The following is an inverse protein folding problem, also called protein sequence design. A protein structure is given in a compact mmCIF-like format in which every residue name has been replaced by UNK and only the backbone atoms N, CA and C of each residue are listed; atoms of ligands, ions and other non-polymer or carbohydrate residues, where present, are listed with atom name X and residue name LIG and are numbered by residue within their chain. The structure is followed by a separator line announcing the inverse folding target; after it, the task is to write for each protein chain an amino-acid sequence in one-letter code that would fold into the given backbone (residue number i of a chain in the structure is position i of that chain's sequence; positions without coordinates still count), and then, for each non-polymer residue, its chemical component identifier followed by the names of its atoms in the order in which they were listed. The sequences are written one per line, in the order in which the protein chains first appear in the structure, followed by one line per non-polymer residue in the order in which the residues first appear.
data_IF_034081966439
#
_entry.id   IF_034081966439
#
_cell.length_a   1.000
_cell.length_b   1.000
_cell.length_c   1.000
_cell.angle_alpha   90.00
_cell.angle_beta   90.00
_cell.angle_gamma   90.00
#
_symmetry.space_group_name_H-M   'P 1'
#
loop_
_entity.id
_entity.type
_entity.pdbx_description
1 polymer ?
#
# COMPACT_ATOMS: atom_id res chain seq x y z
N UNK A 1 40.63 51.41 24.21
CA UNK A 1 40.64 51.15 22.88
C UNK A 1 39.80 49.72 22.69
N UNK A 2 40.75 48.74 22.54
CA UNK A 2 39.94 47.23 22.22
C UNK A 2 38.84 46.83 22.44
N UNK A 3 38.12 47.37 23.81
CA UNK A 3 36.62 46.53 23.54
C UNK A 3 35.70 47.57 23.37
N UNK A 4 35.89 48.44 22.61
CA UNK A 4 35.09 49.39 22.19
C UNK A 4 34.55 48.92 20.44
N UNK A 5 35.86 48.42 19.52
CA UNK A 5 35.67 47.87 18.76
C UNK A 5 35.01 46.59 18.46
N UNK A 6 34.92 45.71 19.55
CA UNK A 6 34.18 44.26 19.75
C UNK A 6 32.33 44.78 19.74
N UNK A 7 32.72 45.46 20.16
CA UNK A 7 30.79 46.66 20.15
C UNK A 7 30.30 46.51 18.80
N UNK A 8 30.88 47.12 18.50
CA UNK A 8 30.83 47.62 17.04
C UNK A 8 30.97 46.66 15.97
N UNK A 9 31.24 45.43 15.91
CA UNK A 9 31.66 44.33 14.95
C UNK A 9 30.11 43.45 15.15
N UNK A 10 30.05 43.12 16.66
CA UNK A 10 29.15 42.06 16.80
C UNK A 10 27.83 42.04 15.86
N UNK A 11 27.25 43.53 15.93
CA UNK A 11 25.81 43.54 14.88
C UNK A 11 26.14 43.22 13.52
N UNK A 12 27.37 43.66 13.20
CA UNK A 12 27.91 43.19 11.83
C UNK A 12 28.17 41.67 11.74
N UNK A 13 28.37 40.81 12.38
CA UNK A 13 28.36 39.60 12.52
C UNK A 13 26.92 38.48 12.90
N UNK A 14 25.85 39.12 13.33
CA UNK A 14 24.51 38.94 13.70
C UNK A 14 23.86 39.55 12.22
N UNK A 15 24.48 40.05 12.09
CA UNK A 15 23.27 40.43 10.47
C UNK A 15 23.74 39.61 9.29
N UNK A 16 25.14 39.28 9.48
CA UNK A 16 25.85 38.59 8.44
C UNK A 16 24.87 37.16 8.65
N UNK A 17 24.75 36.40 9.72
CA UNK A 17 24.29 35.31 10.68
C UNK A 17 22.83 35.03 10.52
N UNK A 18 22.31 36.50 10.35
CA UNK A 18 20.65 36.13 9.96
C UNK A 18 20.52 36.64 8.50
N UNK A 19 20.97 37.38 7.72
CA UNK A 19 21.43 37.08 6.03
C UNK A 19 21.61 35.63 5.53
N UNK A 20 22.54 34.75 5.68
CA UNK A 20 22.69 33.51 5.70
C UNK A 20 21.56 32.81 5.79
N UNK A 21 20.88 32.98 7.07
CA UNK A 21 19.69 32.49 7.02
C UNK A 21 18.69 32.30 6.64
N UNK A 22 18.21 33.60 6.15
CA UNK A 22 17.35 34.34 5.55
C UNK A 22 17.44 33.49 3.84
N UNK A 23 18.49 33.34 3.47
CA UNK A 23 18.81 33.37 2.29
C UNK A 23 18.71 31.62 2.36
N UNK A 24 19.30 30.46 3.30
CA UNK A 24 19.04 29.31 3.45
C UNK A 24 17.45 29.08 3.45
N UNK A 25 16.72 29.59 3.89
CA UNK A 25 14.88 29.61 4.20
C UNK A 25 14.55 29.88 2.87
N UNK A 26 14.71 31.09 2.06
CA UNK A 26 14.56 31.50 0.50
C UNK A 26 14.87 29.90 -0.75
N UNK A 27 16.31 29.56 -0.43
CA UNK A 27 16.70 28.21 -0.90
C UNK A 27 15.89 27.07 -0.79
N UNK A 28 15.74 26.74 0.00
CA UNK A 28 14.67 26.03 0.72
C UNK A 28 13.50 26.23 0.44
N UNK A 29 12.61 27.31 0.41
CA UNK A 29 11.43 27.78 -0.61
C UNK A 29 11.00 27.71 -1.79
N UNK A 30 12.27 27.87 -2.44
CA UNK A 30 12.21 28.05 -3.72
C UNK A 30 12.67 26.24 -4.42
N UNK A 31 13.78 25.40 -3.69
CA UNK A 31 13.28 24.09 -3.74
C UNK A 31 12.25 23.46 -3.44
N UNK A 32 11.29 23.87 -2.89
CA UNK A 32 10.06 23.27 -2.64
C UNK A 32 9.15 23.65 -3.92
N UNK A 33 8.98 25.34 -4.20
CA UNK A 33 8.42 25.78 -4.63
C UNK A 33 8.66 25.39 -6.71
N UNK A 34 10.14 25.34 -6.75
CA UNK A 34 10.06 24.16 -8.04
C UNK A 34 9.88 22.91 -8.00
N UNK A 35 9.73 22.07 -6.98
CA UNK A 35 9.18 20.51 -7.26
C UNK A 35 8.09 20.35 -8.32
N UNK A 36 8.26 19.81 -9.64
CA UNK A 36 7.92 19.56 -10.55
C UNK A 36 6.53 18.96 -10.34
N UNK A 37 5.02 20.12 -10.09
CA UNK A 37 3.75 19.41 -10.11
C UNK A 37 3.19 17.67 -11.25
N UNK A 38 2.93 17.17 -10.71
CA UNK A 38 2.75 16.02 -11.58
C UNK A 38 1.35 16.58 -12.62
N UNK A 39 1.38 16.79 -14.09
CA UNK A 39 0.45 16.98 -14.89
C UNK A 39 0.10 15.56 -15.51
N UNK A 40 -1.37 15.52 -15.93
CA UNK A 40 -1.79 14.47 -16.16
C UNK A 40 -3.23 14.94 -16.85
N UNK A 41 -4.11 13.80 -17.73
CA UNK A 41 -4.86 13.96 -17.97
C UNK A 41 -6.22 13.85 -17.17
N UNK A 42 -7.44 14.10 -16.74
CA UNK A 42 -8.37 13.42 -15.97
C UNK A 42 -9.28 12.74 -16.70
N UNK A 43 -8.84 12.33 -17.34
CA UNK A 43 -9.74 11.07 -18.25
C UNK A 43 -9.33 9.36 -17.90
N UNK A 44 -10.08 8.92 -17.30
CA UNK A 44 -9.67 7.62 -17.09
C UNK A 44 -10.02 6.89 -17.66
N UNK A 45 -8.73 5.27 -18.35
CA UNK A 45 -9.54 4.29 -19.03
C UNK A 45 -11.03 3.49 -18.61
N UNK A 46 -11.79 2.88 -19.43
CA UNK A 46 -12.51 2.35 -18.98
C UNK A 46 -12.49 1.13 -19.16
N UNK A 47 -11.23 0.43 -19.44
CA UNK A 47 -10.73 -0.62 -18.88
C UNK A 47 -9.60 -0.45 -18.06
N UNK A 48 -9.38 -1.61 -17.12
CA UNK A 48 -8.68 -1.41 -15.84
C UNK A 48 -8.10 -2.51 -15.83
N UNK A 49 -7.41 -3.30 -17.52
CA UNK A 49 -6.17 -3.82 -17.02
C UNK A 49 -4.57 -3.37 -17.21
N UNK A 50 -3.96 -3.80 -16.23
CA UNK A 50 -2.64 -3.55 -16.07
C UNK A 50 -1.69 -4.02 -16.51
N UNK A 51 -0.76 -3.04 -16.72
CA UNK A 51 0.05 -3.89 -17.17
C UNK A 51 1.50 -2.64 -17.59
N UNK A 52 2.89 -3.55 -17.04
CA UNK A 52 4.30 -3.17 -16.82
C UNK A 52 5.30 -3.79 -17.69
N UNK A 53 5.67 -2.79 -18.59
CA UNK A 53 6.23 -3.18 -19.88
C UNK A 53 7.94 -3.18 -19.74
N UNK A 54 8.69 -4.05 -19.57
CA UNK A 54 10.45 -3.64 -19.33
C UNK A 54 10.56 -3.03 -18.48
N UNK A 55 9.60 -2.75 -17.13
CA UNK A 55 10.05 -1.49 -15.95
C UNK A 55 11.48 -2.06 -15.51
N UNK A 56 12.33 -0.60 -15.19
CA UNK A 56 13.11 -0.63 -14.39
C UNK A 56 13.18 0.51 -13.60
N UNK A 57 13.39 -0.09 -12.20
CA UNK A 57 13.40 1.28 -11.00
C UNK A 57 14.41 1.42 -9.63
N UNK A 58 14.91 2.08 -9.45
CA UNK A 58 15.31 2.16 -7.89
C UNK A 58 15.17 3.55 -7.39
N UNK A 59 15.33 3.14 -6.36
CA UNK A 59 14.66 4.69 -5.46
C UNK A 59 15.97 5.18 -4.97
N UNK A 60 16.01 6.37 -5.27
CA UNK A 60 17.07 7.59 -5.16
C UNK A 60 17.47 7.86 -4.20
N UNK A 61 18.94 7.90 -3.43
CA UNK A 61 19.46 7.76 -2.32
C UNK A 61 20.03 9.48 -2.38
N UNK A 62 19.04 9.68 -1.72
CA UNK A 62 19.41 11.54 -1.76
C UNK A 62 20.23 11.55 -0.53
N UNK A 63 21.34 11.75 -0.24
CA UNK A 63 22.75 11.73 1.13
C UNK A 63 22.33 11.55 1.80
N UNK A 64 22.82 10.27 2.62
CA UNK A 64 23.13 9.91 4.05
C UNK A 64 22.12 10.47 5.21
N UNK A 65 21.09 9.98 4.94
CA UNK A 65 20.22 9.66 5.95
C UNK A 65 19.00 9.07 6.12
N UNK A 66 19.04 7.58 5.65
CA UNK A 66 17.83 6.76 5.51
C UNK A 66 18.08 5.67 4.81
N UNK A 67 19.26 5.48 4.62
CA UNK A 67 19.36 3.83 3.57
C UNK A 67 18.28 2.86 4.27
N UNK A 68 17.39 2.09 4.12
CA UNK A 68 16.73 1.32 4.73
C UNK A 68 17.80 0.21 3.74
N UNK A 69 17.74 -1.22 4.59
CA UNK A 69 18.89 -2.43 4.08
C UNK A 69 18.56 -2.81 3.07
N UNK A 70 19.48 -2.18 1.69
CA UNK A 70 19.39 -3.27 0.53
C UNK A 70 20.62 -2.97 -0.24
N UNK A 71 21.38 -3.80 -0.36
CA UNK A 71 22.78 -3.72 -1.12
C UNK A 71 22.91 -2.84 -2.55
N UNK A 72 23.77 -1.79 -1.55
CA UNK A 72 24.38 -0.84 -2.27
C UNK A 72 24.87 -1.08 -3.72
N UNK A 73 24.44 -1.02 -5.07
CA UNK A 73 24.72 -1.45 -6.09
C UNK A 73 26.26 -0.25 -6.53
N UNK A 74 27.24 -0.78 -7.20
CA UNK A 74 28.42 0.15 -7.56
C UNK A 74 28.25 1.84 -7.90
N UNK A 75 26.93 2.38 -8.14
CA UNK A 75 26.62 3.16 -8.42
C UNK A 75 25.80 4.37 -7.38
N UNK A 76 25.50 3.48 -6.05
CA UNK A 76 24.26 4.45 -4.99
C UNK A 76 23.21 4.18 -5.39
N UNK A 77 22.79 3.42 -6.29
CA UNK A 77 21.51 2.91 -6.21
C UNK A 77 21.34 1.86 -5.89
N UNK A 78 19.84 1.51 -5.43
CA UNK A 78 19.90 0.54 -5.19
C UNK A 78 18.84 -0.34 -6.13
N UNK A 79 19.08 -1.05 -7.24
CA UNK A 79 18.13 -1.70 -7.87
C UNK A 79 16.92 -2.39 -7.65
N UNK A 80 15.75 -2.05 -7.52
CA UNK A 80 15.04 -2.57 -7.05
C UNK A 80 13.51 -3.28 -7.84
N UNK A 81 13.70 -2.79 -9.40
CA UNK A 81 13.19 -3.81 -10.45
C UNK A 81 13.63 -3.91 -11.42
N UNK A 82 13.73 -5.06 -11.83
CA UNK A 82 14.71 -4.84 -13.52
C UNK A 82 14.23 -5.58 -14.79
N UNK A 83 13.70 -4.80 -15.72
CA UNK A 83 12.99 -5.34 -16.69
C UNK A 83 11.50 -6.18 -16.58
N UNK A 84 10.87 -5.68 -15.50
CA UNK A 84 9.67 -6.35 -15.08
C UNK A 84 8.30 -6.09 -15.92
N UNK A 85 8.31 -7.22 -16.64
CA UNK A 85 7.02 -6.97 -17.33
C UNK A 85 5.83 -8.17 -16.71
N UNK A 86 5.05 -7.60 -16.61
CA UNK A 86 3.71 -8.01 -16.16
C UNK A 86 2.68 -7.61 -16.87
N UNK A 87 0.93 -8.50 -16.62
CA UNK A 87 -0.15 -7.89 -17.51
C UNK A 87 -1.29 -8.62 -16.37
N UNK A 88 -1.73 -7.77 -16.00
CA UNK A 88 -3.29 -8.13 -14.82
C UNK A 88 -4.52 -7.96 -15.77
N UNK A 89 -5.00 -9.05 -16.23
CA UNK A 89 -6.81 -8.40 -16.93
C UNK A 89 -7.81 -7.68 -16.25
N UNK A 90 -8.08 -6.53 -16.74
CA UNK A 90 -9.72 -6.09 -16.09
C UNK A 90 -10.86 -7.31 -15.65
N UNK A 91 -10.68 -6.57 -14.41
CA UNK A 91 -11.55 -7.58 -13.12
C UNK A 91 -10.64 -8.98 -12.79
N UNK A 92 -9.52 -9.30 -13.44
CA UNK A 92 -8.45 -10.19 -12.92
C UNK A 92 -7.85 -10.20 -11.38
N UNK A 93 -7.85 -11.04 -10.57
CA UNK A 93 -7.07 -11.41 -9.02
C UNK A 93 -5.87 -11.98 -8.96
N UNK A 94 -5.07 -10.92 -8.99
CA UNK A 94 -3.43 -11.37 -9.24
C UNK A 94 -3.27 -11.33 -8.03
N UNK A 95 -2.12 -12.19 -7.40
CA UNK A 95 -1.59 -12.49 -6.34
C UNK A 95 -0.08 -11.94 -6.75
N UNK A 96 1.23 -11.35 -6.13
CA UNK A 96 2.37 -11.29 -5.82
C UNK A 96 2.97 -11.64 -4.78
N UNK A 97 3.68 -12.93 -5.03
CA UNK A 97 4.23 -13.72 -4.31
C UNK A 97 5.88 -13.59 -4.57
N UNK A 98 6.67 -13.61 -3.76
CA UNK A 98 7.94 -13.47 -3.28
C UNK A 98 8.25 -13.11 -1.97
N UNK A 99 10.06 -13.03 -1.63
CA UNK A 99 10.76 -12.76 -0.29
C UNK A 99 10.08 -11.60 -0.07
N UNK A 100 11.02 -11.36 1.04
CA UNK A 100 10.90 -9.55 1.66
C UNK A 100 11.63 -9.18 0.65
N UNK A 101 11.32 -7.86 0.18
CA UNK A 101 12.46 -6.76 -0.32
C UNK A 101 12.37 -7.40 -1.86
N UNK A 102 11.49 -8.82 -2.68
CA UNK A 102 12.25 -8.45 -3.77
C UNK A 102 11.24 -7.48 -5.01
N UNK A 103 10.79 -6.50 -4.09
CA UNK A 103 10.03 -5.61 -5.29
C UNK A 103 8.36 -5.76 -5.46
N UNK A 104 7.90 -6.58 -4.67
CA UNK A 104 6.62 -6.57 -4.64
C UNK A 104 5.70 -5.01 -4.20
N UNK A 105 5.86 -4.75 -2.74
CA UNK A 105 5.37 -3.04 -2.70
C UNK A 105 6.19 -2.16 -3.53
N UNK A 106 7.02 -1.92 -3.98
CA UNK A 106 7.09 -1.61 -5.11
C UNK A 106 6.31 -1.12 -6.33
N UNK A 107 6.47 -1.99 -6.95
CA UNK A 107 4.99 -2.84 -8.15
C UNK A 107 4.18 -1.92 -7.54
N UNK A 108 3.66 -2.15 -6.50
CA UNK A 108 2.19 -1.81 -6.16
C UNK A 108 2.18 0.36 -5.84
N UNK A 109 3.63 0.54 -5.88
CA UNK A 109 3.70 1.74 -5.56
C UNK A 109 3.58 2.66 -6.96
N UNK A 110 4.57 1.72 -7.94
CA UNK A 110 4.12 1.93 -9.52
C UNK A 110 3.13 2.22 -10.14
N UNK A 111 2.51 0.99 -9.64
CA UNK A 111 0.87 1.22 -10.49
C UNK A 111 0.00 2.40 -9.83
N UNK A 112 -0.18 2.03 -8.77
CA UNK A 112 -0.34 3.91 -8.10
C UNK A 112 0.49 5.20 -8.24
N UNK A 113 0.84 5.04 -8.88
CA UNK A 113 2.11 6.46 -9.34
C UNK A 113 2.50 7.23 -8.01
N UNK A 114 3.02 6.64 -7.08
CA UNK A 114 3.80 7.37 -6.04
C UNK A 114 5.25 7.42 -6.22
N UNK A 115 5.20 6.85 -7.72
CA UNK A 115 7.02 7.00 -8.19
C UNK A 115 6.49 6.86 -9.43
N UNK A 116 7.71 7.16 -10.00
CA UNK A 116 7.43 7.43 -11.97
C UNK A 116 9.08 6.18 -11.85
N UNK A 117 8.58 5.45 -13.17
CA UNK A 117 9.71 4.58 -13.51
C UNK A 117 10.79 5.35 -14.09
N UNK A 118 11.89 4.78 -14.42
CA UNK A 118 13.04 5.10 -14.70
C UNK A 118 13.11 5.04 -16.14
N UNK A 119 13.16 3.30 -16.32
CA UNK A 119 13.25 2.21 -17.78
C UNK A 119 11.29 1.76 -17.93
N UNK A 120 11.05 1.74 -19.01
CA UNK A 120 9.86 0.73 -19.25
C UNK A 120 8.48 1.88 -19.08
N UNK A 121 7.77 1.15 -18.71
CA UNK A 121 6.12 1.68 -18.63
C UNK A 121 5.47 1.08 -17.74
N UNK A 122 4.36 2.26 -17.11
CA UNK A 122 3.61 1.37 -16.46
C UNK A 122 1.98 2.04 -17.15
N UNK A 123 1.17 1.20 -17.21
CA UNK A 123 -0.20 1.28 -17.95
C UNK A 123 -0.85 0.78 -17.62
N UNK A 124 -2.41 1.52 -17.56
CA UNK A 124 -3.75 1.22 -17.09
C UNK A 124 -4.67 1.14 -18.29
N UNK A 125 -5.37 0.37 -18.70
CA UNK A 125 -6.55 0.41 -20.02
C UNK A 125 -5.60 0.94 -21.23
N UNK A 126 -4.04 0.54 -21.75
CA UNK A 126 -2.96 1.10 -22.38
C UNK A 126 -2.71 2.11 -22.25
N UNK A 127 -3.11 2.98 -21.23
CA UNK A 127 -2.74 4.75 -21.10
C UNK A 127 -1.78 4.31 -20.14
N UNK A 128 -0.48 5.18 -20.16
CA UNK A 128 0.59 5.62 -19.50
C UNK A 128 0.43 5.91 -18.14
N UNK A 129 0.54 5.32 -17.15
CA UNK A 129 0.04 6.02 -15.56
C UNK A 129 0.88 7.76 -15.60
N UNK A 130 1.99 7.76 -16.47
CA UNK A 130 2.44 9.06 -16.24
C UNK A 130 1.71 10.20 -16.91
N UNK A 131 0.68 9.78 -17.74
CA UNK A 131 -0.02 10.24 -18.77
C UNK A 131 -1.17 10.94 -18.04
N UNK A 132 -1.89 10.82 -16.65
CA UNK A 132 -3.05 10.38 -15.73
C UNK A 132 -2.48 11.41 -15.05
N UNK A 133 -3.55 12.09 -14.66
CA UNK A 133 -3.22 12.92 -13.09
C UNK A 133 -3.40 12.56 -12.01
N UNK A 134 -2.91 12.80 -10.95
CA UNK A 134 -2.37 12.32 -9.66
C UNK A 134 -4.07 11.47 -8.84
N UNK A 135 -4.68 13.12 -8.98
CA UNK A 135 -6.17 12.85 -8.45
C UNK A 135 -7.22 11.95 -9.23
N UNK A 136 -6.67 11.86 -10.31
CA UNK A 136 -7.78 10.62 -11.19
C UNK A 136 -7.23 9.55 -10.63
N UNK A 137 -6.11 9.12 -10.87
CA UNK A 137 -5.33 7.55 -10.18
C UNK A 137 -5.40 7.62 -8.47
N UNK A 138 -5.33 8.23 -7.76
CA UNK A 138 -5.94 8.17 -6.38
C UNK A 138 -7.37 8.25 -6.39
N UNK A 139 -8.55 8.48 -7.09
CA UNK A 139 -10.12 8.19 -7.14
C UNK A 139 -10.14 6.72 -7.78
N UNK A 140 -9.46 5.84 -8.93
CA UNK A 140 -9.65 4.86 -9.35
C UNK A 140 -8.72 3.95 -8.63
N UNK A 141 -7.89 3.95 -7.93
CA UNK A 141 -7.08 2.71 -7.66
C UNK A 141 -7.42 2.72 -5.76
N UNK A 142 -7.88 2.09 -5.36
CA UNK A 142 -8.20 1.91 -3.57
C UNK A 142 -6.79 1.37 -3.00
N UNK A 143 -6.23 1.48 -1.90
CA UNK A 143 -5.34 0.64 -1.66
C UNK A 143 -5.50 0.12 -0.18
N UNK A 144 -6.20 -1.03 0.54
CA UNK A 144 -5.98 -1.24 1.84
C UNK A 144 -4.06 -1.72 2.02
N UNK A 145 -3.42 -0.57 2.94
CA UNK A 145 -2.64 -1.30 3.87
C UNK A 145 -2.43 -2.49 4.97
N UNK A 146 -1.00 -2.87 5.00
CA UNK A 146 -0.86 -3.63 6.06
C UNK A 146 -1.31 -3.22 7.30
N UNK A 147 -0.48 -1.87 7.66
CA UNK A 147 -0.90 -1.06 8.77
C UNK A 147 -1.69 0.00 8.35
N UNK A 148 -2.73 -0.34 8.84
CA UNK A 148 -4.32 0.33 8.94
C UNK A 148 -3.72 1.68 9.81
N UNK A 149 -3.89 3.18 9.88
CA UNK A 149 -4.01 4.07 10.04
C UNK A 149 -5.45 4.93 10.26
N UNK A 150 -6.00 5.52 11.49
CA UNK A 150 -7.23 5.92 11.86
C UNK A 150 -6.75 7.24 12.28
N UNK A 151 -7.48 8.11 12.07
CA UNK A 151 -7.20 9.57 12.29
C UNK A 151 -7.97 9.33 14.30
N UNK A 152 -7.98 10.78 14.66
CA UNK A 152 -8.36 11.29 16.23
C UNK A 152 -9.65 11.16 15.43
N UNK A 153 -10.89 11.32 14.82
CA UNK A 153 -12.09 11.49 14.42
C UNK A 153 -12.60 10.63 15.06
N UNK A 154 -14.08 11.11 14.68
CA UNK A 154 -14.91 9.62 14.59
C UNK A 154 -14.72 8.50 13.85
N UNK A 155 -15.35 7.57 14.31
CA UNK A 155 -15.65 6.40 12.97
C UNK A 155 -15.87 6.57 11.51
N UNK A 156 -17.23 7.28 12.04
CA UNK A 156 -17.87 8.15 10.48
C UNK A 156 -16.65 8.90 9.76
N UNK A 157 -16.08 9.48 10.24
CA UNK A 157 -15.39 10.75 9.68
C UNK A 157 -14.33 9.66 8.56
N UNK A 158 -13.63 8.67 9.97
CA UNK A 158 -12.73 7.97 9.26
C UNK A 158 -13.10 6.66 8.23
N UNK A 159 -14.61 6.15 7.99
CA UNK A 159 -14.75 5.97 7.34
C UNK A 159 -15.18 6.72 5.60
N UNK A 160 -15.48 7.82 6.25
CA UNK A 160 -15.35 9.05 4.97
C UNK A 160 -14.54 9.44 4.17
N UNK A 161 -13.83 9.78 5.23
CA UNK A 161 -12.31 10.10 4.88
C UNK A 161 -12.55 11.24 3.48
N UNK A 162 -12.70 11.96 4.13
CA UNK A 162 -13.15 13.30 3.67
C UNK A 162 -14.67 13.42 2.60
N UNK A 163 -14.88 12.11 2.54
CA UNK A 163 -15.89 12.13 1.23
C UNK A 163 -17.49 12.59 1.91
N UNK A 164 -18.02 13.20 0.57
CA UNK A 164 -19.54 13.72 1.32
C UNK A 164 -20.48 12.85 1.19
N UNK A 165 -20.24 10.96 1.56
CA UNK A 165 -21.11 10.65 1.44
C UNK A 165 -22.26 10.03 2.82
N UNK A 166 -23.30 10.32 2.94
CA UNK A 166 -24.03 10.16 3.62
C UNK A 166 -24.08 9.12 5.18
N UNK A 167 -24.48 9.02 5.94
CA UNK A 167 -24.69 8.07 7.20
C UNK A 167 -24.84 6.91 6.78
N UNK A 168 -26.32 6.44 5.75
CA UNK A 168 -26.61 5.39 5.16
C UNK A 168 -25.23 4.49 4.17
N UNK A 169 -24.76 5.31 3.30
CA UNK A 169 -23.88 4.79 2.41
C UNK A 169 -22.80 4.24 4.00
N UNK A 170 -22.32 5.12 4.09
CA UNK A 170 -21.13 4.84 5.68
C UNK A 170 -21.18 3.43 6.13
N UNK A 171 -22.92 3.05 6.39
CA UNK A 171 -23.46 1.98 7.70
C UNK A 171 -23.58 0.89 6.34
N UNK A 172 -23.52 1.16 5.15
CA UNK A 172 -24.08 0.34 4.10
C UNK A 172 -22.45 -0.45 3.89
N UNK A 173 -21.59 0.58 3.73
CA UNK A 173 -20.25 -0.33 3.54
C UNK A 173 -19.27 -0.77 4.57
N UNK A 174 -19.69 -0.38 5.76
CA UNK A 174 -19.63 -0.78 7.05
C UNK A 174 -20.03 -2.35 6.93
N UNK A 175 -21.41 -2.88 7.24
CA UNK A 175 -22.26 -3.60 6.78
C UNK A 175 -21.60 -4.92 6.12
N UNK A 176 -20.87 -4.38 4.78
CA UNK A 176 -19.93 -5.74 3.71
C UNK A 176 -18.74 -5.73 4.41
N UNK A 177 -18.17 -4.87 5.03
CA UNK A 177 -16.86 -4.71 6.04
C UNK A 177 -17.16 -5.51 7.18
N UNK A 178 -18.15 -6.12 7.33
CA UNK A 178 -18.62 -7.08 8.49
C UNK A 178 -17.82 -6.14 9.64
N UNK A 179 -18.17 -4.98 10.01
CA UNK A 179 -18.00 -3.71 11.38
C UNK A 179 -19.20 -3.00 11.85
N UNK A 180 -20.80 -3.17 10.69
CA UNK A 180 -21.44 -2.08 11.40
C UNK A 180 -21.84 -2.43 13.01
N UNK A 181 -21.79 -3.94 12.78
CA UNK A 181 -22.28 -4.55 13.81
C UNK A 181 -21.65 -3.72 15.69
N UNK A 182 -20.22 -4.25 15.34
CA UNK A 182 -19.32 -3.52 16.20
C UNK A 182 -19.57 -2.01 16.51
N UNK A 183 -18.99 -1.49 15.37
CA UNK A 183 -19.33 -0.02 15.39
C UNK A 183 -21.02 0.44 16.01
N UNK A 184 -22.10 0.01 16.41
CA UNK A 184 -23.42 0.08 16.91
C UNK A 184 -23.29 0.01 18.26
N UNK A 185 -22.50 -1.39 18.93
CA UNK A 185 -22.52 -1.58 20.25
C UNK A 185 -21.47 -0.77 20.91
N UNK A 186 -20.88 0.41 20.07
CA UNK A 186 -19.94 1.29 21.10
C UNK A 186 -20.90 2.33 21.72
N UNK A 187 -20.56 3.24 22.84
CA UNK A 187 -21.72 3.75 23.96
C UNK A 187 -22.02 5.22 22.27
N UNK A 188 -21.15 5.88 21.68
CA UNK A 188 -21.68 6.55 20.64
C UNK A 188 -21.78 6.28 19.49
N UNK A 189 -21.94 4.56 19.18
CA UNK A 189 -22.04 4.14 17.90
C UNK A 189 -21.30 4.68 16.74
N UNK A 190 -20.98 5.04 15.14
CA UNK A 190 -20.52 6.17 14.49
C UNK A 190 -20.05 7.61 14.92
N UNK A 191 -20.61 8.19 15.48
CA UNK A 191 -19.77 9.42 16.48
C UNK A 191 -18.77 9.60 17.21
N UNK A 192 -18.31 7.73 17.96
CA UNK A 192 -17.52 7.35 18.65
C UNK A 192 -15.98 7.74 18.22
N UNK A 193 -15.69 8.76 19.27
CA UNK A 193 -14.26 9.00 18.54
C UNK A 193 -12.97 8.38 18.92
N UNK A 194 -12.24 8.02 17.71
CA UNK A 194 -11.17 6.78 17.40
C UNK A 194 -10.07 7.29 18.72
N UNK A 195 -9.44 7.04 19.64
CA UNK A 195 -8.41 7.47 20.23
C UNK A 195 -6.98 7.79 19.40
N UNK A 196 -5.94 8.00 20.21
CA UNK A 196 -4.87 8.66 19.28
C UNK A 196 -4.29 6.93 18.52
N UNK A 197 -4.18 7.22 16.82
CA UNK A 197 -3.80 6.40 16.74
C UNK A 197 -4.69 5.02 16.43
N UNK A 198 -6.03 5.07 16.86
CA UNK A 198 -6.62 3.78 16.81
C UNK A 198 -6.80 3.27 18.49
N UNK A 199 -6.02 3.65 19.01
CA UNK A 199 -5.23 2.95 20.50
C UNK A 199 -6.95 2.14 20.98
N UNK A 200 -8.01 2.69 20.86
CA UNK A 200 -8.94 1.78 21.10
C UNK A 200 -9.90 0.38 20.69
N UNK A 201 -8.96 0.64 19.35
CA UNK A 201 -9.55 -0.78 18.05
C UNK A 201 -8.50 -1.78 17.99
N UNK A 202 -9.24 -2.79 18.37
CA UNK A 202 -8.11 -3.89 17.75
C UNK A 202 -7.76 -3.85 16.22
N UNK A 203 -6.75 -5.20 16.60
CA UNK A 203 -5.85 -5.11 14.66
C UNK A 203 -6.76 -5.19 14.12
N UNK A 204 -7.72 -6.14 14.15
CA UNK A 204 -8.96 -7.00 13.30
C UNK A 204 -10.16 -5.60 12.73
N UNK A 205 -10.19 -5.27 13.83
CA UNK A 205 -11.80 -3.94 13.87
C UNK A 205 -10.95 -2.32 12.96
N UNK A 206 -9.56 -2.25 12.93
CA UNK A 206 -8.83 -0.85 12.40
C UNK A 206 -8.94 -2.22 11.05
N UNK A 207 -8.85 -2.95 10.67
CA UNK A 207 -8.78 -3.46 9.27
C UNK A 207 -10.05 -3.67 8.45
N UNK A 208 -11.26 -4.00 9.51
CA UNK A 208 -12.08 -4.04 8.83
C UNK A 208 -13.03 -2.62 8.51
N UNK A 209 -12.29 -1.22 9.49
CA UNK A 209 -12.66 -0.13 8.95
C UNK A 209 -12.24 0.43 7.77
N UNK A 210 -10.47 -0.14 7.67
CA UNK A 210 -9.90 0.01 6.43
C UNK A 210 -10.81 -0.57 5.02
N UNK A 211 -11.28 -1.55 5.30
CA UNK A 211 -12.21 -2.84 4.26
C UNK A 211 -13.00 -1.40 3.82
N UNK A 212 -14.04 -1.05 4.75
CA UNK A 212 -15.18 0.12 4.72
C UNK A 212 -14.97 1.09 3.87
N UNK A 213 -13.47 1.67 4.29
CA UNK A 213 -13.58 3.15 3.29
C UNK A 213 -13.18 2.48 1.72
N UNK A 214 -12.41 1.29 1.61
CA UNK A 214 -12.29 0.92 0.34
C UNK A 214 -13.40 0.45 -0.62
N UNK A 215 -14.45 -0.25 0.37
CA UNK A 215 -15.59 -0.51 -0.26
C UNK A 215 -16.16 0.85 -0.39
N UNK A 216 -16.61 1.81 0.38
CA UNK A 216 -17.31 3.12 0.32
C UNK A 216 -16.30 4.26 -1.09
N UNK A 217 -15.30 4.11 -1.10
CA UNK A 217 -14.86 4.21 -2.44
C UNK A 217 -15.10 3.80 -3.42
N UNK A 218 -15.40 2.45 -3.68
CA UNK A 218 -15.76 1.90 -4.99
C UNK A 218 -14.61 1.96 -5.74
N UNK A 219 -13.51 1.94 -6.08
CA UNK A 219 -12.60 2.29 -6.84
C UNK A 219 -12.17 1.18 -7.83
N UNK A 220 -12.44 0.75 -9.24
CA UNK A 220 -12.52 -0.40 -10.14
C UNK A 220 -11.17 -1.36 -9.93
N UNK A 221 -9.91 -0.69 -9.25
CA UNK A 221 -9.12 -1.01 -9.02
C UNK A 221 -8.51 -1.24 -7.59
N UNK A 222 -8.29 -2.45 -7.09
CA UNK A 222 -7.97 -2.70 -5.78
C UNK A 222 -6.31 -2.83 -5.56
N UNK A 223 -5.83 -2.73 -4.69
CA UNK A 223 -4.63 -2.93 -4.03
C UNK A 223 -4.68 -3.88 -2.71
N UNK A 224 -4.25 -4.44 -2.00
CA UNK A 224 -4.44 -5.52 -0.92
C UNK A 224 -2.69 -5.54 -0.38
N UNK A 225 -2.42 -4.88 0.79
CA UNK A 225 -0.92 -4.98 1.08
C UNK A 225 -1.37 -5.85 2.36
N UNK A 226 -0.33 -7.07 2.04
CA UNK A 226 -1.00 -8.01 3.61
C UNK A 226 -2.60 -7.70 4.48
N UNK A 227 -3.24 -7.26 3.88
CA UNK A 227 -4.19 -7.18 4.02
C UNK A 227 -5.63 -8.47 4.71
N UNK A 228 -4.68 -9.58 5.23
CA UNK A 228 -5.09 -11.06 5.83
C UNK A 228 -4.40 -11.26 6.89
N UNK A 229 -3.76 -10.66 7.22
CA UNK A 229 -2.62 -10.78 8.87
C UNK A 229 -3.75 -11.07 10.47
N UNK A 230 -4.80 -10.92 10.63
CA UNK A 230 -5.38 -10.57 12.18
C UNK A 230 -4.74 -12.13 12.70
N UNK A 231 -4.32 -11.72 14.27
CA UNK A 231 -4.01 -12.72 14.90
C UNK A 231 -5.07 -13.80 15.56
N UNK A 232 -6.48 -13.50 15.69
CA UNK A 232 -7.64 -14.71 16.04
C UNK A 232 -8.50 -14.90 15.04
N UNK A 233 -8.23 -16.15 15.04
CA UNK A 233 -9.54 -16.94 13.87
C UNK A 233 -10.86 -16.12 13.67
N UNK A 234 -11.57 -15.71 14.70
CA UNK A 234 -12.44 -15.24 14.34
C UNK A 234 -12.84 -14.04 13.33
N UNK A 235 -11.67 -12.88 13.66
CA UNK A 235 -11.73 -11.86 13.16
C UNK A 235 -10.80 -12.06 11.83
N UNK A 236 -10.07 -12.80 11.38
CA UNK A 236 -9.78 -13.77 10.56
C UNK A 236 -10.89 -13.92 9.34
N UNK A 237 -12.05 -14.58 9.93
CA UNK A 237 -13.08 -15.17 9.03
C UNK A 237 -13.88 -13.80 8.81
N UNK A 238 -14.29 -12.63 9.32
CA UNK A 238 -15.04 -11.43 9.02
C UNK A 238 -14.14 -11.16 7.90
N UNK A 239 -12.71 -10.66 8.69
CA UNK A 239 -11.87 -10.40 7.11
C UNK A 239 -11.98 -10.41 6.03
N UNK A 240 -12.07 -12.54 5.86
CA UNK A 240 -12.06 -13.02 4.88
C UNK A 240 -13.54 -12.03 3.86
N UNK A 241 -14.38 -12.43 4.73
CA UNK A 241 -15.64 -12.16 4.09
C UNK A 241 -15.99 -11.07 3.74
N UNK A 242 -15.20 -9.73 4.10
CA UNK A 242 -15.36 -8.63 3.82
C UNK A 242 -14.38 -7.93 2.60
N UNK A 243 -12.89 -9.07 2.60
CA UNK A 243 -12.50 -8.86 1.44
C UNK A 243 -13.00 -9.43 0.07
N UNK A 244 -13.56 -10.64 0.45
CA UNK A 244 -14.46 -11.49 -0.63
C UNK A 244 -15.48 -10.53 -1.27
N UNK A 245 -16.33 -9.50 -0.30
CA UNK A 245 -17.25 -8.60 -0.45
C UNK A 245 -15.89 -7.47 -1.26
N UNK A 246 -15.45 -6.52 -1.21
CA UNK A 246 -14.55 -5.77 -1.10
C UNK A 246 -14.00 -5.96 -3.13
N UNK A 247 -13.91 -7.18 -3.34
CA UNK A 247 -13.07 -7.74 -5.10
C UNK A 247 -14.13 -8.17 -5.48
N UNK A 248 -15.23 -7.83 -5.48
CA UNK A 248 -16.25 -8.57 -6.12
C UNK A 248 -16.06 -7.44 -7.39
N UNK A 249 -16.26 -7.50 -8.76
CA UNK A 249 -15.87 -6.47 -9.89
C UNK A 249 -14.87 -6.08 -10.22
N UNK A 250 -13.97 -6.03 -9.59
CA UNK A 250 -12.56 -5.27 -9.49
C UNK A 250 -11.48 -6.02 -10.21
N UNK A 251 -10.91 -5.15 -10.85
CA UNK A 251 -9.22 -5.38 -10.82
C UNK A 251 -8.39 -5.43 -9.61
N UNK A 252 -7.66 -6.61 -9.21
CA UNK A 252 -6.91 -6.49 -8.01
C UNK A 252 -5.75 -7.35 -7.88
N UNK A 253 -5.07 -6.79 -7.15
CA UNK A 253 -3.33 -6.91 -6.63
C UNK A 253 -3.42 -7.41 -5.12
N UNK A 254 -2.99 -8.28 -5.51
CA UNK A 254 -2.40 -9.15 -3.51
C UNK A 254 -1.27 -9.65 -3.15
N UNK A 255 -0.74 -8.24 -2.57
CA UNK A 255 0.93 -8.84 -2.13
C UNK A 255 0.17 -9.63 -1.10
N UNK A 256 1.02 -10.79 -1.18
CA UNK A 256 0.71 -11.57 -0.60
C UNK A 256 1.78 -12.70 0.54
N UNK A 257 1.96 -12.36 1.41
CA UNK A 257 2.51 -12.65 2.47
C UNK A 257 2.16 -14.11 3.31
N UNK A 258 0.93 -14.32 3.25
CA UNK A 258 0.27 -15.43 3.49
C UNK A 258 -0.52 -16.27 2.73
N UNK A 259 0.17 -17.63 2.25
CA UNK A 259 -0.90 -18.35 1.31
C UNK A 259 -2.19 -18.27 1.20
N UNK A 260 -2.57 -18.19 2.35
CA UNK A 260 -4.31 -18.39 2.76
C UNK A 260 -4.99 -16.97 1.45
N UNK A 261 -4.38 -15.98 1.50
CA UNK A 261 -4.79 -14.97 0.21
C UNK A 261 -4.81 -15.54 -1.39
N UNK A 262 -4.13 -16.71 -1.41
CA UNK A 262 -4.21 -17.19 -2.62
C UNK A 262 -5.18 -17.62 -3.12
N UNK A 263 -6.46 -18.27 -2.26
CA UNK A 263 -7.32 -18.97 -2.78
C UNK A 263 -8.63 -17.55 -3.18
N UNK A 264 -8.10 -16.77 -3.12
CA UNK A 264 -9.17 -15.09 -4.09
C UNK A 264 -8.14 -14.60 -4.99
N UNK A 265 -7.50 -15.36 -5.38
CA UNK A 265 -6.59 -15.07 -6.81
C UNK A 265 -6.73 -16.14 -8.01
N UNK A 266 -6.88 -15.62 -9.02
CA UNK A 266 -6.88 -16.49 -10.42
C UNK A 266 -5.48 -16.93 -10.69
N UNK A 267 -4.87 -15.87 -10.86
CA UNK A 267 -3.33 -16.31 -11.21
C UNK A 267 -2.22 -15.20 -9.99
N UNK A 268 -1.25 -16.01 -9.98
CA UNK A 268 -0.23 -15.63 -8.97
C UNK A 268 1.07 -15.65 -10.23
N UNK A 269 1.64 -13.81 -9.95
CA UNK A 269 2.88 -13.95 -10.25
C UNK A 269 4.48 -14.06 -9.28
N UNK A 270 5.28 -14.78 -9.28
CA UNK A 270 6.11 -14.57 -8.75
C UNK A 270 7.38 -13.94 -8.46
N UNK A 271 7.69 -12.85 -7.58
CA UNK A 271 8.31 -11.96 -7.67
C UNK A 271 10.24 -12.31 -6.90
N UNK A 272 11.04 -12.54 -8.01
CA UNK A 272 12.46 -13.43 -7.54
C UNK A 272 13.61 -12.04 -8.29
N UNK A 273 14.62 -12.25 -7.54
CA UNK A 273 16.17 -11.27 -7.73
C UNK A 273 15.54 -10.10 -8.86
N UNK A 274 14.47 -9.31 -8.13
CA UNK A 274 14.07 -7.79 -9.05
C UNK A 274 13.06 -8.11 -10.28
N UNK A 275 12.80 -9.45 -10.40
CA UNK A 275 11.95 -9.18 -11.38
C UNK A 275 10.85 -10.67 -11.07
N UNK A 276 10.03 -10.43 -12.35
CA UNK A 276 8.76 -11.72 -12.15
C UNK A 276 9.30 -12.88 -12.97
N UNK A 277 9.18 -14.26 -12.39
CA UNK A 277 9.97 -15.44 -13.02
C UNK A 277 9.00 -15.94 -12.88
N UNK A 278 8.00 -16.05 -12.60
CA UNK A 278 6.80 -17.01 -13.08
C UNK A 278 5.29 -16.34 -12.91
N UNK A 279 4.54 -16.40 -14.23
CA UNK A 279 2.85 -16.20 -13.86
C UNK A 279 2.31 -16.87 -14.42
N UNK A 280 0.94 -17.20 -14.03
CA UNK A 280 -0.08 -18.62 -13.87
C UNK A 280 -0.91 -19.10 -13.13
N UNK A 281 -1.47 -19.84 -13.24
CA UNK A 281 -2.57 -20.45 -12.46
C UNK A 281 -2.23 -20.95 -10.86
N UNK A 282 -2.22 -20.84 -9.89
CA UNK A 282 -1.47 -21.67 -8.73
C UNK A 282 -0.82 -22.83 -8.74
N UNK A 283 -1.88 -23.88 -10.03
CA UNK A 283 -0.96 -25.38 -10.50
C UNK A 283 0.11 -25.18 -11.55
N UNK A 284 0.41 -24.30 -12.16
CA UNK A 284 0.99 -23.92 -12.80
C UNK A 284 2.24 -23.31 -12.64
N UNK A 285 2.25 -22.58 -11.84
CA UNK A 285 3.53 -22.16 -10.80
C UNK A 285 3.47 -22.93 -9.68
N UNK A 286 2.95 -23.31 -9.60
CA UNK A 286 3.34 -24.90 -8.33
C UNK A 286 4.89 -25.73 -8.89
N UNK A 287 3.93 -25.86 -10.42
CA UNK A 287 4.84 -27.12 -10.86
C UNK A 287 6.29 -26.68 -11.98
N UNK A 288 6.44 -24.75 -12.04
CA UNK A 288 7.15 -24.23 -12.87
C UNK A 288 7.90 -23.49 -11.90
N UNK A 289 7.96 -23.39 -11.07
CA UNK A 289 8.40 -22.73 -9.78
C UNK A 289 8.93 -23.45 -8.62
N UNK A 290 10.05 -23.76 -8.90
CA UNK A 290 10.92 -24.22 -7.28
C UNK A 290 10.44 -23.33 -5.90
N UNK A 291 10.73 -22.26 -6.13
CA UNK A 291 10.49 -21.00 -4.51
C UNK A 291 9.18 -21.43 -4.21
N UNK A 292 8.44 -21.40 -5.41
CA UNK A 292 6.88 -21.25 -5.09
C UNK A 292 6.15 -22.03 -4.36
N UNK A 293 7.13 -23.95 -4.65
CA UNK A 293 6.30 -25.07 -4.49
C UNK A 293 6.34 -25.08 -3.35
N UNK A 294 8.07 -24.82 -2.65
CA UNK A 294 9.20 -25.17 -1.61
C UNK A 294 7.79 -24.17 -0.14
N UNK A 295 7.70 -22.50 -0.85
CA UNK A 295 6.59 -21.65 0.19
C UNK A 295 5.42 -22.95 0.65
N UNK A 296 4.75 -23.07 -0.69
CA UNK A 296 3.38 -23.94 -0.71
C UNK A 296 3.01 -25.07 0.23
N UNK A 297 4.42 -25.83 0.22
CA UNK A 297 4.75 -27.11 1.14
C UNK A 297 4.84 -26.59 2.61
N UNK A 298 5.67 -25.71 2.72
CA UNK A 298 6.18 -25.65 4.18
C UNK A 298 4.72 -24.62 4.88
N UNK A 299 3.98 -23.69 4.07
CA UNK A 299 2.88 -23.71 4.36
C UNK A 299 1.90 -24.62 4.85
N UNK A 300 1.50 -25.64 3.98
CA UNK A 300 0.88 -26.63 3.99
C UNK A 300 0.83 -27.78 5.04
N UNK A 301 2.33 -28.21 5.56
CA UNK A 301 2.39 -28.58 6.59
C UNK A 301 2.65 -27.46 7.79
N UNK A 302 2.84 -26.74 8.04
CA UNK A 302 2.03 -26.06 9.23
C UNK A 302 1.02 -25.84 9.38
N UNK A 303 0.16 -25.35 8.34
CA UNK A 303 -1.61 -25.71 8.63
C UNK A 303 -2.12 -26.80 9.15
N UNK A 304 -1.46 -27.95 9.07
CA UNK A 304 -1.98 -29.21 9.21
C UNK A 304 -1.12 -29.84 10.74
N UNK A 305 -0.32 -28.97 10.89
CA UNK A 305 0.55 -28.93 12.58
C UNK A 305 -0.39 -28.34 13.59
N UNK A 306 -1.17 -27.17 13.21
CA UNK A 306 -1.99 -26.13 13.99
C UNK A 306 -3.46 -27.05 13.92
N UNK A 307 -4.14 -28.17 13.20
CA UNK A 307 -5.56 -28.76 13.10
C UNK A 307 -5.25 -30.23 14.04
N UNK A 308 -3.90 -30.46 13.95
CA UNK A 308 -3.50 -31.40 15.10
C UNK A 308 -3.35 -31.37 16.03
N UNK A 309 -3.01 -30.23 16.85
CA UNK A 309 -3.18 -29.07 17.97
C UNK A 309 -4.43 -29.15 18.60
N UNK A 310 -5.11 -28.13 17.65
CA UNK A 310 -6.16 -27.99 18.22
C UNK A 310 -7.65 -29.16 18.10
N UNK A 311 -7.24 -30.20 17.12
CA UNK A 311 -8.36 -31.52 17.69
C UNK A 311 -7.88 -32.53 18.52
N UNK A 312 -7.14 -32.38 19.02
CA UNK A 312 -6.00 -33.39 19.97
C UNK A 312 -6.61 -32.73 21.11
N UNK A 313 -7.21 -31.51 21.35
CA UNK A 313 -7.64 -31.27 23.18
C UNK A 313 -8.95 -31.32 23.16
N UNK A 314 -9.93 -32.36 22.33
CA UNK A 314 -11.19 -32.50 22.87
C UNK A 314 -11.54 -33.95 23.31
N UNK A 315 -10.52 -34.50 23.33
CA UNK A 315 -10.23 -36.08 24.15
C UNK A 315 -9.75 -36.19 25.19
N UNK A 316 -9.85 -35.55 26.09
CA UNK A 316 -9.22 -35.75 27.55
C UNK A 316 -9.87 -35.70 28.92
#
# INVERSE_FOLDING_TARGET
VGSLYLTEIRPLQELGTNFANVLGAVTKAKEILDIPVYQGGSDFPENHDIELRSVRFSYKVNGSEGAREGGLGRDGKTDVLQGVNLKIRDGERMALVGRSGAGKSTIIELVSRFYDVQEGEVLIGGRNVKELDYDTILKNVAIVFQKTFLTRDSVLENIRMGSSASLEEVRAAAKEAQIDDFIMSLPDGYDTKVGSFGSRFSGGEKQRIAIARAILKNAPILILDEATSASDPENQMEIDKAIQNLCKGKTVIVVAHRLSALKLCDRVAVVENHTITSVGTHEEVRRKNAYYRKAWEDYEKARNITYRLEGGAGNA
#
